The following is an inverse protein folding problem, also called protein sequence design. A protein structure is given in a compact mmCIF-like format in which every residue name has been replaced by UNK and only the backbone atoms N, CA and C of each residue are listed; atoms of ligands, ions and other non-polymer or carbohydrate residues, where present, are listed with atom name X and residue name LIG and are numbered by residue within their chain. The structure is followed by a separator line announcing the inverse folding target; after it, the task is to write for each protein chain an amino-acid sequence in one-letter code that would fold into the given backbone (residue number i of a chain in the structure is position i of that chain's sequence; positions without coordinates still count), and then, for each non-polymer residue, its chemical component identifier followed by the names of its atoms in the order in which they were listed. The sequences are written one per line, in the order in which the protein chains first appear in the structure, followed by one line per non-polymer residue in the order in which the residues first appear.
data_IF_429225940315
#
_entry.id   IF_429225940315
#
_cell.length_a   1.000
_cell.length_b   1.000
_cell.length_c   1.000
_cell.angle_alpha   90.00
_cell.angle_beta   90.00
_cell.angle_gamma   90.00
#
_symmetry.space_group_name_H-M   'P 1'
#
loop_
_entity.id
_entity.type
_entity.pdbx_description
1 polymer ?
#
# COMPACT_ATOMS: atom_id res chain seq x y z
N UNK A 1 -24.32 11.43 -10.10
CA UNK A 1 -23.85 10.16 -9.32
C UNK A 1 -23.06 9.50 -9.93
N UNK A 2 -21.84 9.36 -10.05
CA UNK A 2 -20.91 9.07 -10.91
C UNK A 2 -19.44 8.91 -9.76
N UNK A 3 -19.48 7.44 -8.88
CA UNK A 3 -18.81 7.34 -7.23
C UNK A 3 -17.00 6.90 -7.71
N UNK A 4 -16.99 7.52 -7.25
CA UNK A 4 -15.68 6.86 -6.47
C UNK A 4 -14.74 7.50 -7.61
N UNK A 5 -13.59 8.90 -7.44
CA UNK A 5 -12.46 8.77 -7.67
C UNK A 5 -11.21 7.89 -6.85
N UNK A 6 -11.01 6.99 -8.23
CA UNK A 6 -10.25 5.93 -7.45
C UNK A 6 -9.44 6.25 -6.45
N UNK A 7 -9.62 5.78 -5.34
CA UNK A 7 -9.53 6.26 -4.24
C UNK A 7 -7.65 6.32 -4.04
N UNK A 8 -6.67 7.44 -3.62
CA UNK A 8 -5.22 7.57 -4.00
C UNK A 8 -4.82 6.70 -2.73
N UNK A 9 -5.61 5.62 -1.80
CA UNK A 9 -4.81 5.33 -1.25
C UNK A 9 -5.74 3.65 -0.88
N UNK A 10 -5.21 2.59 -0.25
CA UNK A 10 -5.28 1.69 0.48
C UNK A 10 -5.71 1.59 1.52
N UNK A 11 -6.70 0.64 2.51
CA UNK A 11 -6.98 0.27 3.45
C UNK A 11 -5.74 -1.00 3.75
N UNK A 12 -5.51 -0.93 5.29
CA UNK A 12 -4.44 -1.94 5.65
C UNK A 12 -4.99 -3.45 4.59
N UNK A 13 -6.29 -3.64 4.48
CA UNK A 13 -6.33 -5.24 4.21
C UNK A 13 -5.81 -5.06 2.54
N UNK A 14 -6.51 -3.91 1.84
CA UNK A 14 -5.89 -3.78 1.02
C UNK A 14 -4.72 -3.92 0.35
N UNK A 15 -3.71 -3.30 1.06
CA UNK A 15 -2.39 -3.20 1.11
C UNK A 15 -1.63 -4.39 1.38
N UNK A 16 -2.33 -4.91 2.67
CA UNK A 16 -1.64 -6.72 2.87
C UNK A 16 -1.95 -7.85 1.47
N UNK A 17 -3.32 -7.51 0.94
CA UNK A 17 -3.65 -8.18 -0.14
C UNK A 17 -2.24 -8.12 -1.40
N UNK A 18 -2.19 -6.77 -1.41
CA UNK A 18 -1.10 -6.46 -2.57
C UNK A 18 0.31 -6.27 -2.49
N UNK A 19 0.64 -6.29 -1.30
CA UNK A 19 2.28 -6.92 -0.83
C UNK A 19 2.08 -8.33 -0.55
N UNK A 20 0.49 -9.12 -0.65
CA UNK A 20 1.14 -10.89 -0.60
C UNK A 20 1.41 -10.92 1.16
N UNK A 21 1.19 -10.16 1.92
CA UNK A 21 1.55 -10.21 3.27
C UNK A 21 0.23 -9.88 4.59
N UNK A 22 0.69 -10.36 6.06
CA UNK A 22 -0.33 -10.34 6.47
C UNK A 22 -0.43 -8.63 7.01
N UNK A 23 -1.65 -8.57 7.66
CA UNK A 23 -2.37 -7.43 8.17
C UNK A 23 -1.32 -6.58 9.19
N UNK A 24 -1.05 -7.44 10.36
CA UNK A 24 -0.15 -7.70 11.07
C UNK A 24 1.10 -7.14 10.61
N UNK A 25 1.41 -7.30 9.60
CA UNK A 25 2.99 -7.14 8.59
C UNK A 25 2.99 -5.90 8.65
N UNK A 26 1.66 -5.38 7.55
CA UNK A 26 1.21 -4.17 7.34
C UNK A 26 1.16 -2.86 8.24
N UNK A 27 0.54 -3.13 9.94
CA UNK A 27 0.61 -2.41 10.65
C UNK A 27 1.86 -2.21 10.89
N UNK A 28 2.82 -3.16 11.26
CA UNK A 28 4.48 -2.99 11.71
C UNK A 28 5.51 -2.21 11.15
N UNK A 29 4.51 -2.37 9.63
CA UNK A 29 5.83 -1.32 8.35
C UNK A 29 5.22 0.24 8.80
N UNK A 30 3.93 0.00 8.88
CA UNK A 30 3.04 1.79 9.44
C UNK A 30 4.21 2.45 10.73
N UNK A 31 3.94 1.69 11.53
CA UNK A 31 4.56 1.51 12.80
C UNK A 31 6.28 2.33 12.78
N UNK A 32 6.89 1.45 11.58
CA UNK A 32 7.88 1.24 11.83
C UNK A 32 8.31 2.68 10.45
N UNK A 33 7.24 3.41 10.30
CA UNK A 33 7.56 4.54 9.17
C UNK A 33 7.97 4.33 8.01
N UNK A 34 7.60 2.89 7.72
CA UNK A 34 7.93 1.93 6.44
C UNK A 34 7.40 2.17 5.16
N UNK A 35 5.71 2.68 5.58
CA UNK A 35 4.72 3.01 4.50
C UNK A 35 4.05 4.21 4.27
N UNK A 36 4.11 5.37 3.68
CA UNK A 36 3.30 6.51 4.01
C UNK A 36 1.96 6.30 3.81
N UNK A 37 1.73 6.84 5.63
CA UNK A 37 0.15 6.86 5.67
C UNK A 37 -0.17 7.69 6.44
N UNK A 38 -1.58 7.86 6.29
CA UNK A 38 -2.55 9.23 6.94
C UNK A 38 -3.17 8.29 8.04
N UNK A 39 -3.77 8.94 8.94
CA UNK A 39 -5.00 8.60 9.74
C UNK A 39 -6.57 9.30 9.58
N UNK A 40 -6.81 8.63 8.92
CA UNK A 40 -8.85 9.08 8.61
C UNK A 40 -9.54 8.74 9.77
N UNK A 41 -9.89 9.45 10.76
CA UNK A 41 -11.38 9.15 11.20
C UNK A 41 -10.48 8.02 12.26
N UNK A 42 -9.55 7.78 12.73
CA UNK A 42 -8.75 6.66 13.50
C UNK A 42 -8.64 5.37 12.57
N UNK A 43 -9.05 5.40 11.21
CA UNK A 43 -8.44 4.30 10.37
C UNK A 43 -7.10 4.57 9.56
N UNK A 44 -6.03 3.75 9.60
CA UNK A 44 -4.64 3.84 8.31
C UNK A 44 -5.48 3.30 7.21
N UNK A 45 -5.02 5.17 6.87
CA UNK A 45 -4.49 4.59 5.25
C UNK A 45 -3.29 5.19 4.35
N UNK A 46 -3.17 3.87 3.55
CA UNK A 46 -1.80 4.26 2.75
C UNK A 46 -2.12 4.18 1.61
N UNK A 47 -1.07 5.29 1.05
CA UNK A 47 -0.73 5.97 -0.06
C UNK A 47 -0.32 4.23 -1.24
N UNK A 48 -1.09 5.09 -2.52
CA UNK A 48 -1.23 3.84 -3.38
C UNK A 48 0.39 4.46 -4.16
N UNK A 49 1.26 3.58 -4.48
CA UNK A 49 2.22 4.49 -5.14
C UNK A 49 2.65 4.77 -6.63
N UNK A 50 2.14 6.22 -6.14
CA UNK A 50 1.78 6.60 -7.89
C UNK A 50 3.18 6.63 -8.71
N UNK A 51 3.53 6.58 -10.01
CA UNK A 51 4.79 7.06 -10.53
C UNK A 51 5.71 8.09 -10.05
N UNK A 52 6.79 7.75 -9.53
CA UNK A 52 7.76 8.73 -8.63
C UNK A 52 7.75 8.84 -7.48
N UNK A 53 6.79 7.37 -6.76
CA UNK A 53 7.28 6.87 -5.14
C UNK A 53 8.10 5.88 -5.30
N UNK A 54 9.11 5.15 -5.21
CA UNK A 54 9.24 3.83 -4.82
C UNK A 54 9.38 3.23 -3.05
N UNK A 55 8.41 2.58 -2.97
CA UNK A 55 8.31 2.21 -1.96
C UNK A 55 9.86 1.60 -1.05
N UNK A 56 9.90 1.90 -0.13
CA UNK A 56 11.09 1.69 0.51
C UNK A 56 11.22 0.01 1.00
N UNK A 57 10.01 -0.64 1.11
CA UNK A 57 9.84 -1.56 1.02
C UNK A 57 9.67 -2.32 0.19
N UNK A 58 10.82 -3.56 -0.42
CA UNK A 58 10.91 -4.07 -1.21
C UNK A 58 9.52 -4.32 -1.98
N UNK A 59 8.50 -4.52 -2.84
CA UNK A 59 7.84 -5.50 -3.39
C UNK A 59 7.93 -6.48 -3.54
N UNK A 60 7.22 -7.52 -2.87
CA UNK A 60 7.32 -9.18 -3.12
C UNK A 60 7.27 -8.80 -4.75
N UNK A 61 8.61 -9.17 -5.47
CA UNK A 61 8.76 -8.93 -6.73
C UNK A 61 7.36 -9.29 -7.32
N UNK A 62 6.16 -8.03 -8.13
CA UNK A 62 5.37 -7.98 -9.07
C UNK A 62 6.56 -9.00 -10.05
N UNK A 63 5.98 -10.04 -10.30
CA UNK A 63 7.00 -11.21 -10.82
C UNK A 63 7.05 -10.42 -12.67
N UNK A 64 8.09 -9.60 -12.75
CA UNK A 64 8.94 -9.25 -13.77
C UNK A 64 9.06 -10.24 -14.78
N UNK A 65 7.54 -10.53 -15.46
CA UNK A 65 8.01 -11.57 -16.12
C UNK A 65 9.19 -11.23 -17.28
N UNK A 66 10.36 -11.91 -17.33
CA UNK A 66 11.62 -11.31 -18.14
C UNK A 66 11.32 -10.87 -19.26
N UNK A 67 11.52 -9.79 -19.82
CA UNK A 67 11.86 -9.20 -21.20
C UNK A 67 12.23 -9.87 -22.04
N UNK A 68 11.58 -10.34 -22.79
CA UNK A 68 11.51 -11.53 -24.07
C UNK A 68 11.87 -10.54 -25.11
#
# INVERSE_FOLDING_TARGET
MSDVTESAFWDVDETAVYFGVSTWTIRRMVKAGRLLHVRVNGAIRIYKARAGFTPLVPQPEAAAAPAA
#
